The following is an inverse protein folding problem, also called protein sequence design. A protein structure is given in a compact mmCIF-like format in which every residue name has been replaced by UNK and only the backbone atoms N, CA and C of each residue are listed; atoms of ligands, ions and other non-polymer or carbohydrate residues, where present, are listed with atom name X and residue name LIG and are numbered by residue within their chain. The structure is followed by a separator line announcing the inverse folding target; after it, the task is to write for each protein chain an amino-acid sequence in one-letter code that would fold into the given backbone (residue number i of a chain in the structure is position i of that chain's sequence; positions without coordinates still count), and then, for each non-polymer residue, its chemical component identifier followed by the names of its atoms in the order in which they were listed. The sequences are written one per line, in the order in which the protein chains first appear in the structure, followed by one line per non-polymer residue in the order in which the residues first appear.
data_IF_694825889512
#
_entry.id   IF_694825889512
#
_cell.length_a   1.000
_cell.length_b   1.000
_cell.length_c   1.000
_cell.angle_alpha   90.00
_cell.angle_beta   90.00
_cell.angle_gamma   90.00
#
_symmetry.space_group_name_H-M   'P 1'
#
loop_
_entity.id
_entity.type
_entity.pdbx_description
1 polymer ?
#
# COMPACT_ATOMS: atom_id res chain seq x y z
N UNK A 1 -14.20 1.24 -12.62
CA UNK A 1 -13.96 2.40 -11.06
C UNK A 1 -12.43 2.53 -12.20
N UNK A 2 -11.93 3.43 -11.68
CA UNK A 2 -11.03 4.25 -12.30
C UNK A 2 -9.66 3.82 -10.50
N UNK A 3 -8.88 3.02 -10.54
CA UNK A 3 -8.05 3.11 -9.42
C UNK A 3 -6.54 3.25 -9.80
N UNK A 4 -6.09 3.63 -8.56
CA UNK A 4 -4.71 3.83 -8.64
C UNK A 4 -4.12 2.72 -7.47
N UNK A 5 -2.70 1.93 -8.50
CA UNK A 5 -2.32 0.74 -7.34
C UNK A 5 -1.17 1.13 -7.17
N UNK A 6 -0.93 1.77 -6.21
CA UNK A 6 0.63 2.27 -5.66
C UNK A 6 1.29 0.88 -5.31
N UNK A 7 2.42 0.96 -5.85
CA UNK A 7 3.11 -0.03 -5.61
C UNK A 7 2.85 -1.85 -6.93
N UNK A 8 2.68 -1.34 -7.89
CA UNK A 8 1.62 -2.18 -8.63
C UNK A 8 2.56 -2.82 -9.59
N UNK A 9 3.85 -2.83 -9.72
CA UNK A 9 5.05 -3.52 -10.12
C UNK A 9 5.65 -4.45 -9.04
N UNK A 10 5.36 -4.29 -7.77
CA UNK A 10 5.76 -5.34 -6.71
C UNK A 10 4.44 -6.93 -7.21
N UNK A 11 5.38 -7.85 -6.59
CA UNK A 11 4.32 -9.08 -5.98
C UNK A 11 2.84 -9.16 -5.79
N UNK A 12 2.77 -8.50 -4.80
CA UNK A 12 1.04 -8.45 -4.46
C UNK A 12 0.57 -7.89 -5.64
N UNK A 13 1.15 -6.62 -5.81
CA UNK A 13 0.43 -5.18 -6.71
C UNK A 13 0.18 -5.46 -8.23
N UNK A 14 0.92 -6.51 -8.81
CA UNK A 14 1.19 -6.74 -10.23
C UNK A 14 -0.13 -8.24 -10.30
N UNK A 15 -0.23 -8.93 -9.35
CA UNK A 15 -1.64 -9.64 -9.33
C UNK A 15 -2.87 -9.33 -9.23
N UNK A 16 -3.02 -8.02 -8.29
CA UNK A 16 -3.91 -6.98 -8.21
C UNK A 16 -4.33 -6.54 -9.12
N UNK A 17 -3.45 -5.54 -10.28
CA UNK A 17 -3.88 -4.87 -11.33
C UNK A 17 -4.25 -6.25 -12.55
N UNK A 18 -3.86 -7.10 -12.64
CA UNK A 18 -4.22 -7.98 -13.46
C UNK A 18 -5.63 -8.22 -13.19
N UNK A 19 -6.11 -9.05 -12.18
CA UNK A 19 -7.54 -9.20 -12.04
C UNK A 19 -8.36 -7.70 -11.60
N UNK A 20 -8.17 -6.58 -11.22
CA UNK A 20 -8.60 -5.20 -11.71
C UNK A 20 -8.87 -4.85 -13.06
N UNK A 21 -7.88 -5.53 -13.81
CA UNK A 21 -7.99 -5.53 -15.90
C UNK A 21 -9.28 -6.21 -15.89
N UNK A 22 -9.11 -7.60 -15.68
CA UNK A 22 -9.96 -8.92 -15.92
C UNK A 22 -10.98 -8.54 -15.75
N UNK A 23 -11.53 -7.58 -14.24
CA UNK A 23 -12.47 -7.16 -13.80
C UNK A 23 -13.22 -6.24 -15.04
N UNK A 24 -12.78 -5.18 -15.52
CA UNK A 24 -13.11 -4.32 -16.65
C UNK A 24 -12.58 -2.98 -16.10
N UNK A 25 -12.20 -3.03 -15.08
CA UNK A 25 -11.37 -1.64 -14.47
C UNK A 25 -10.37 -0.70 -15.32
N UNK A 26 -10.52 0.55 -15.05
CA UNK A 26 -9.43 1.33 -15.34
C UNK A 26 -8.36 1.40 -13.99
N UNK A 27 -7.80 0.94 -14.77
CA UNK A 27 -6.06 0.93 -13.70
C UNK A 27 -4.95 1.96 -14.12
N UNK A 28 -4.42 2.66 -13.31
CA UNK A 28 -2.93 3.45 -13.07
C UNK A 28 -2.12 2.73 -12.46
N UNK A 29 -0.87 2.67 -12.30
CA UNK A 29 0.09 1.92 -11.75
C UNK A 29 1.44 2.63 -11.22
N UNK A 30 1.26 3.12 -10.04
CA UNK A 30 2.13 4.11 -9.81
C UNK A 30 3.46 3.54 -8.91
N UNK A 31 4.24 3.15 -9.61
CA UNK A 31 5.56 2.40 -8.79
C UNK A 31 7.19 3.10 -9.32
N UNK A 32 8.39 3.36 -8.31
CA UNK A 32 9.07 3.45 -8.22
C UNK A 32 10.52 2.60 -8.64
N UNK A 33 10.05 1.32 -8.65
CA UNK A 33 11.06 -0.04 -9.31
C UNK A 33 11.77 -0.01 -8.17
N UNK A 34 11.92 0.03 -6.99
CA UNK A 34 13.03 -0.30 -6.12
C UNK A 34 13.09 -1.25 -5.54
N UNK A 35 11.74 -2.45 -5.88
CA UNK A 35 11.89 -3.60 -5.56
C UNK A 35 10.94 -4.50 -6.34
N UNK A 36 9.83 -3.65 -7.23
CA UNK A 36 9.12 -4.32 -8.55
C UNK A 36 9.93 -4.51 -9.33
N UNK A 37 9.43 -5.01 -10.63
CA UNK A 37 9.91 -5.03 -11.86
C UNK A 37 8.70 -4.79 -12.93
N UNK A 38 9.41 -3.97 -14.17
CA UNK A 38 8.33 -3.40 -14.99
C UNK A 38 7.44 -4.40 -15.64
N UNK A 39 8.61 -5.05 -15.82
CA UNK A 39 7.51 -6.67 -16.59
C UNK A 39 6.46 -7.18 -15.90
N UNK A 40 6.51 -7.50 -14.27
CA UNK A 40 5.24 -8.05 -14.15
C UNK A 40 3.81 -6.80 -14.45
N UNK A 41 3.97 -5.66 -14.95
CA UNK A 41 2.89 -5.08 -15.42
C UNK A 41 2.95 -5.45 -16.54
N UNK A 42 1.39 -6.34 -16.45
CA UNK A 42 0.47 -6.59 -17.81
C UNK A 42 -0.56 -6.15 -18.59
N UNK A 43 -0.43 -4.71 -17.95
CA UNK A 43 -1.34 -3.63 -18.67
C UNK A 43 -1.71 -2.53 -17.85
N UNK A 44 -2.26 -1.84 -17.92
CA UNK A 44 -2.85 -0.35 -17.34
C UNK A 44 -1.83 0.71 -18.12
N UNK A 45 -2.34 1.77 -16.96
CA UNK A 45 -1.53 3.18 -17.68
C UNK A 45 -0.25 2.90 -16.10
N UNK A 46 1.24 2.70 -16.86
CA UNK A 46 1.90 2.99 -16.13
C UNK A 46 2.45 4.24 -15.93
N UNK A 47 3.25 4.44 -14.65
CA UNK A 47 3.39 5.79 -14.39
C UNK A 47 4.95 5.73 -13.50
N UNK A 48 5.88 5.85 -13.79
CA UNK A 48 7.30 5.57 -12.88
C UNK A 48 7.04 7.07 -11.97
N UNK A 49 7.30 6.67 -10.52
CA UNK A 49 7.59 7.68 -9.28
C UNK A 49 7.40 7.34 -8.39
N UNK A 50 8.11 7.98 -7.14
CA UNK A 50 8.08 7.45 -6.20
C UNK A 50 6.68 8.90 -5.11
N UNK A 51 6.57 8.11 -3.92
CA UNK A 51 6.24 8.61 -2.75
C UNK A 51 6.35 10.07 -2.20
N UNK A 52 7.79 9.89 -2.24
CA UNK A 52 8.65 10.58 -1.77
C UNK A 52 8.66 11.95 -2.14
N UNK A 53 8.44 12.10 -3.63
CA UNK A 53 8.57 13.22 -4.59
C UNK A 53 6.94 13.92 -4.68
N UNK A 54 6.37 14.61 -3.60
CA UNK A 54 5.11 15.51 -3.62
C UNK A 54 4.71 16.16 -5.08
N UNK A 55 5.70 16.45 -5.60
CA UNK A 55 4.96 16.85 -6.86
C UNK A 55 4.78 15.89 -7.95
N UNK A 56 5.40 14.85 -8.53
CA UNK A 56 5.16 13.86 -8.87
C UNK A 56 3.68 13.35 -8.74
N UNK A 57 3.40 12.92 -7.20
CA UNK A 57 1.97 12.58 -6.61
C UNK A 57 1.00 13.83 -7.02
N UNK A 58 1.26 15.58 -6.83
CA UNK A 58 0.26 16.08 -7.69
C UNK A 58 0.36 16.20 -8.80
N UNK A 59 0.79 15.80 -9.82
CA UNK A 59 0.32 15.47 -11.38
C UNK A 59 -0.17 14.09 -11.52
N UNK A 60 0.14 13.81 -10.78
CA UNK A 60 -0.19 12.34 -11.07
C UNK A 60 -2.50 12.37 -10.49
N UNK A 61 -2.47 12.94 -9.52
CA UNK A 61 -3.86 13.38 -8.64
C UNK A 61 -4.65 14.68 -9.90
N UNK A 62 -3.73 15.35 -10.72
CA UNK A 62 -4.16 16.57 -11.12
C UNK A 62 -4.90 15.85 -12.21
N UNK A 63 -3.88 14.97 -13.19
CA UNK A 63 -4.35 14.31 -14.40
C UNK A 63 -5.21 13.14 -14.00
N UNK A 64 -5.99 12.67 -13.24
CA UNK A 64 -6.50 11.26 -13.32
C UNK A 64 -7.73 11.92 -11.77
N UNK A 65 -8.79 11.55 -12.12
CA UNK A 65 -9.62 11.03 -11.09
C UNK A 65 -10.05 9.74 -10.94
N UNK A 66 -9.51 9.39 -9.65
CA UNK A 66 -9.63 7.92 -8.64
C UNK A 66 -10.58 7.86 -8.38
N UNK A 67 -11.87 6.45 -8.01
CA UNK A 67 -12.38 6.37 -7.43
C UNK A 67 -11.82 5.99 -6.35
N UNK A 68 -10.28 5.13 -6.35
CA UNK A 68 -10.21 4.13 -4.95
C UNK A 68 -8.57 3.87 -4.96
N UNK A 69 -8.15 4.23 -4.06
CA UNK A 69 -6.63 4.04 -4.13
C UNK A 69 -6.04 2.55 -3.37
N UNK A 70 -5.29 1.65 -4.31
CA UNK A 70 -4.68 0.80 -3.35
C UNK A 70 -3.62 0.67 -3.37
N UNK A 71 -3.11 0.93 -2.04
CA UNK A 71 -1.56 0.84 -1.59
C UNK A 71 -0.85 -0.02 -0.99
N UNK A 72 0.09 -1.00 -2.07
CA UNK A 72 0.72 -2.02 -1.51
C UNK A 72 2.49 -2.03 -1.54
N UNK A 73 2.97 -0.41 -1.76
CA UNK A 73 4.32 -0.13 -1.95
C UNK A 73 4.61 0.08 -0.98
N UNK A 74 5.59 -0.98 -0.04
CA UNK A 74 6.60 -0.75 1.13
C UNK A 74 7.58 -1.49 1.06
N UNK A 75 8.78 -1.39 1.80
CA UNK A 75 9.64 -2.52 2.38
C UNK A 75 8.99 -3.52 3.37
N UNK A 76 9.84 -4.56 3.33
CA UNK A 76 8.89 -5.72 3.85
C UNK A 76 9.95 -6.69 4.39
N UNK A 77 11.07 -6.13 4.44
CA UNK A 77 12.09 -7.48 5.28
C UNK A 77 12.33 -7.19 6.60
N UNK A 78 11.62 -7.98 7.53
CA UNK A 78 11.44 -7.88 8.54
C UNK A 78 12.80 -7.51 9.32
N UNK A 79 13.78 -8.47 8.65
CA UNK A 79 15.48 -8.21 9.25
C UNK A 79 15.81 -7.24 9.53
N UNK A 80 15.91 -6.55 7.89
CA UNK A 80 16.44 -5.27 6.99
C UNK A 80 15.61 -4.08 8.03
N UNK A 81 14.45 -4.23 8.69
CA UNK A 81 14.22 -3.04 9.29
C UNK A 81 14.41 -2.86 10.63
N UNK A 82 14.91 -4.01 11.17
CA UNK A 82 15.41 -4.00 12.77
C UNK A 82 17.16 -3.37 12.64
N UNK A 83 18.12 -3.63 11.51
CA UNK A 83 18.97 -2.98 10.70
C UNK A 83 19.26 -1.80 10.31
N UNK A 84 17.91 -1.14 10.04
CA UNK A 84 18.09 -0.04 8.84
C UNK A 84 16.21 0.60 9.23
N UNK A 85 15.96 0.91 10.88
CA UNK A 85 14.53 1.36 11.28
C UNK A 85 14.27 2.80 10.15
N UNK A 86 15.03 3.56 10.24
CA UNK A 86 14.93 5.03 9.64
C UNK A 86 14.33 5.06 8.13
N UNK A 87 14.88 3.94 7.31
CA UNK A 87 14.87 3.23 5.82
C UNK A 87 13.17 3.33 6.12
N UNK A 88 12.66 2.01 7.34
CA UNK A 88 11.26 1.47 6.64
C UNK A 88 10.26 2.63 7.69
N UNK A 89 10.52 3.50 8.34
CA UNK A 89 9.72 4.42 8.83
C UNK A 89 9.72 6.08 7.90
N UNK A 90 10.97 6.69 7.02
CA UNK A 90 10.82 7.07 6.11
C UNK A 90 9.55 6.36 4.52
N UNK A 91 10.13 5.50 4.27
CA UNK A 91 9.62 4.56 2.99
C UNK A 91 7.96 4.07 3.05
N UNK A 92 7.73 3.49 4.33
CA UNK A 92 6.60 2.98 4.96
C UNK A 92 5.79 4.35 5.03
N UNK A 93 5.80 4.84 6.13
CA UNK A 93 5.36 5.64 6.78
C UNK A 93 5.31 7.14 6.34
N UNK A 94 6.32 8.16 6.58
CA UNK A 94 5.94 9.14 5.44
C UNK A 94 5.82 9.27 4.21
N UNK A 95 6.10 8.26 3.77
CA UNK A 95 5.82 8.22 1.85
C UNK A 95 4.40 8.09 1.81
N UNK A 96 4.04 7.18 3.02
CA UNK A 96 2.23 6.97 2.89
C UNK A 96 1.70 8.58 3.23
N UNK A 97 1.99 9.48 4.04
CA UNK A 97 1.32 10.28 4.50
C UNK A 97 1.24 11.48 3.59
N UNK A 98 2.48 11.07 2.26
CA UNK A 98 2.19 12.07 1.10
C UNK A 98 1.47 12.02 0.28
N UNK A 99 1.12 10.40 0.41
CA UNK A 99 0.01 9.81 -0.69
C UNK A 99 -1.23 10.04 0.16
N UNK A 100 -1.55 10.34 1.12
CA UNK A 100 -2.98 10.44 1.88
C UNK A 100 -3.10 11.73 2.18
N UNK A 101 -2.11 13.23 1.77
CA UNK A 101 -2.36 14.23 1.82
C UNK A 101 -2.68 14.70 0.43
N UNK A 102 -1.95 14.05 -0.71
CA UNK A 102 -2.65 14.25 -2.15
C UNK A 102 -4.16 13.71 -2.39
N UNK A 103 -4.40 12.23 -1.77
CA UNK A 103 -5.84 12.44 -1.52
C UNK A 103 -6.61 12.80 -1.22
N UNK A 104 -6.57 13.61 0.20
CA UNK A 104 -6.99 14.86 0.83
C UNK A 104 -7.43 16.08 -0.23
N UNK A 105 -6.20 16.38 -0.66
CA UNK A 105 -6.08 17.45 -1.41
C UNK A 105 -6.88 16.99 -3.15
N UNK A 106 -6.95 15.88 -3.55
CA UNK A 106 -7.77 16.13 -4.46
C UNK A 106 -9.36 15.03 -4.93
N UNK A 107 -9.54 15.23 -3.54
CA UNK A 107 -10.81 14.84 -2.99
C UNK A 107 -10.89 13.16 -3.44
N UNK A 108 -10.08 12.25 -3.33
CA UNK A 108 -10.11 10.99 -3.18
C UNK A 108 -10.34 10.28 -2.19
N UNK A 109 -10.92 9.91 -1.71
CA UNK A 109 -11.66 9.11 -0.13
C UNK A 109 -11.57 8.19 0.43
N UNK A 110 -11.21 7.36 -1.14
CA UNK A 110 -11.18 5.75 -0.60
C UNK A 110 -9.80 5.21 -0.71
N UNK A 111 -9.27 4.18 0.16
CA UNK A 111 -7.92 3.44 0.10
C UNK A 111 -8.27 2.15 0.41
N UNK A 112 -7.73 1.39 -0.33
CA UNK A 112 -7.22 -0.37 0.57
C UNK A 112 -5.92 -0.39 0.34
N UNK A 113 -5.45 -0.50 2.31
CA UNK A 113 -4.00 -0.42 2.36
C UNK A 113 -3.90 -1.41 2.85
N UNK A 114 -2.41 -2.58 2.37
CA UNK A 114 -1.89 -3.19 2.69
C UNK A 114 -1.00 -3.14 3.94
N UNK A 115 -1.78 -3.89 4.97
CA UNK A 115 -0.92 -4.19 6.50
C UNK A 115 -0.40 -5.03 6.36
N UNK A 116 -0.15 -5.67 7.52
CA UNK A 116 0.61 -6.87 7.39
C UNK A 116 0.19 -7.24 9.52
N UNK A 117 0.35 -8.57 9.27
CA UNK A 117 0.02 -9.84 10.73
C UNK A 117 1.16 -9.17 11.61
N UNK A 118 2.58 -8.83 11.36
CA UNK A 118 3.39 -8.54 11.61
C UNK A 118 3.06 -7.35 12.65
N UNK A 119 2.11 -6.18 12.76
CA UNK A 119 1.47 -5.76 13.40
C UNK A 119 0.66 -6.03 15.13
N UNK A 120 0.52 -7.58 14.78
CA UNK A 120 0.39 -8.22 16.26
C UNK A 120 1.46 -8.14 17.38
N UNK A 121 2.50 -8.57 16.41
CA UNK A 121 4.20 -8.78 17.43
C UNK A 121 3.54 -10.60 17.65
N UNK A 122 4.31 -11.11 18.91
CA UNK A 122 3.92 -12.70 19.24
C UNK A 122 2.43 -12.27 20.07
N UNK A 123 1.64 -13.60 19.45
CA UNK A 123 0.64 -13.93 19.87
C UNK A 123 0.28 -14.08 21.55
N UNK A 124 -0.87 -13.51 21.72
CA UNK A 124 -1.32 -13.57 22.96
C UNK A 124 -2.11 -14.34 23.26
N UNK A 125 -2.98 -15.23 22.03
CA UNK A 125 -3.96 -15.88 21.59
C UNK A 125 -3.83 -16.34 19.94
N UNK A 126 -4.63 -17.99 19.83
CA UNK A 126 -4.91 -18.64 18.64
C UNK A 126 -6.23 -18.84 18.42
N UNK A 127 -6.86 -19.03 17.12
CA UNK A 127 -6.42 -18.20 16.18
C UNK A 127 -6.60 -16.77 16.58
N UNK A 128 -5.71 -16.16 15.67
CA UNK A 128 -5.76 -14.41 15.74
C UNK A 128 -6.79 -13.74 15.24
N UNK A 129 -7.55 -12.90 15.75
CA UNK A 129 -8.65 -12.04 15.30
C UNK A 129 -8.34 -10.69 14.54
N UNK A 130 -9.80 -9.89 14.51
CA UNK A 130 -9.39 -8.66 14.31
C UNK A 130 -9.30 -7.44 15.73
N UNK A 131 -9.71 -8.49 16.77
CA UNK A 131 -9.57 -7.81 18.62
C UNK A 131 -8.36 -8.17 18.97
N UNK A 132 -7.57 -9.01 18.16
CA UNK A 132 -6.11 -9.06 18.67
C UNK A 132 -5.40 -7.85 19.57
N UNK A 133 -4.90 -8.01 20.55
CA UNK A 133 -3.68 -6.36 20.71
C UNK A 133 -2.49 -6.12 19.39
N UNK A 134 -2.54 -5.34 19.22
CA UNK A 134 -1.65 -4.71 18.56
C UNK A 134 -0.09 -4.28 19.01
N UNK A 135 0.83 -4.93 18.79
CA UNK A 135 1.82 -5.22 19.75
C UNK A 135 3.45 -5.75 18.91
N UNK A 136 3.62 -4.99 17.73
CA UNK A 136 4.74 -5.15 16.84
C UNK A 136 6.13 -5.20 18.10
N UNK A 137 6.91 -6.36 17.18
CA UNK A 137 8.39 -6.62 18.40
C UNK A 137 9.36 -6.18 16.78
N UNK A 138 8.87 -5.34 15.50
CA UNK A 138 10.25 -4.72 14.91
C UNK A 138 9.40 -3.42 13.78
N UNK A 139 10.39 -3.03 13.39
CA UNK A 139 10.35 -1.58 12.71
C UNK A 139 9.24 -1.83 11.46
N UNK A 140 9.44 -2.64 10.74
CA UNK A 140 8.40 -2.87 10.02
C UNK A 140 6.64 -3.04 10.34
N UNK A 141 6.70 -3.86 11.40
CA UNK A 141 5.45 -4.02 12.07
C UNK A 141 4.75 -2.70 12.49
N UNK A 142 6.02 -1.93 12.89
CA UNK A 142 5.46 -0.66 13.95
C UNK A 142 5.24 0.32 12.81
N UNK A 143 5.88 0.37 11.80
CA UNK A 143 5.67 1.62 10.30
C UNK A 143 4.04 1.26 9.93
N UNK A 144 3.90 -0.19 9.73
CA UNK A 144 2.68 -0.54 9.37
C UNK A 144 1.39 -0.23 10.41
N UNK A 145 1.62 -0.44 11.47
CA UNK A 145 1.07 0.07 12.42
C UNK A 145 0.68 1.86 12.73
N UNK A 146 1.65 2.62 12.66
CA UNK A 146 1.65 3.54 12.83
C UNK A 146 0.45 4.32 11.71
N UNK A 147 0.49 3.41 9.72
CA UNK A 147 -0.12 4.15 8.86
C UNK A 147 -1.93 3.78 9.72
N UNK A 148 -2.17 2.24 10.32
CA UNK A 148 -3.22 2.16 10.14
C UNK A 148 -4.13 3.39 11.28
N UNK A 149 -3.14 3.82 12.36
CA UNK A 149 -3.30 4.79 13.22
C UNK A 149 -3.56 6.15 12.33
N UNK A 150 -2.53 6.62 11.40
CA UNK A 150 -2.91 7.79 10.63
C UNK A 150 -4.25 7.73 9.87
N UNK A 151 -4.41 6.58 9.25
CA UNK A 151 -5.94 6.13 8.65
C UNK A 151 -6.96 6.10 8.92
N UNK A 152 -7.45 6.22 10.64
CA UNK A 152 -8.28 6.17 11.37
C UNK A 152 -8.34 8.01 11.50
N UNK A 153 -6.99 8.74 11.74
CA UNK A 153 -6.99 10.12 12.62
C UNK A 153 -7.18 10.81 10.87
N UNK A 154 -7.37 10.87 9.99
CA UNK A 154 -7.07 10.94 8.37
C UNK A 154 -8.90 10.60 7.66
N UNK A 155 -9.54 9.69 8.14
CA UNK A 155 -10.85 9.27 8.30
C UNK A 155 -11.50 10.03 8.77
N UNK A 156 -11.28 10.67 10.13
CA UNK A 156 -11.86 11.67 11.11
C UNK A 156 -12.15 13.13 10.49
N UNK A 157 -10.95 13.62 10.67
CA UNK A 157 -9.99 14.96 10.24
C UNK A 157 -10.84 15.50 8.47
N UNK A 158 -10.66 14.19 7.83
CA UNK A 158 -11.14 14.20 6.44
C UNK A 158 -11.97 13.60 6.05
N UNK A 159 -12.50 12.14 6.13
CA UNK A 159 -13.66 11.59 5.52
C UNK A 159 -13.31 10.20 4.80
N UNK A 160 -11.35 9.91 4.80
CA UNK A 160 -11.00 9.16 4.25
C UNK A 160 -11.78 8.05 4.69
N UNK A 161 -12.24 7.38 3.85
CA UNK A 161 -12.71 6.06 4.24
C UNK A 161 -11.48 4.81 3.88
N UNK A 162 -11.36 4.03 4.73
CA UNK A 162 -9.73 2.99 4.69
C UNK A 162 -10.67 1.64 4.92
N UNK A 163 -9.91 0.43 4.11
CA UNK A 163 -9.97 -1.21 4.78
C UNK A 163 -8.55 -1.32 4.42
N UNK A 164 -8.03 -1.83 5.85
CA UNK A 164 -6.49 -2.36 6.39
C UNK A 164 -6.37 -3.97 6.00
N UNK A 165 -5.80 -4.08 5.39
CA UNK A 165 -5.73 -5.98 4.66
C UNK A 165 -4.56 -6.37 5.55
N UNK A 166 -4.65 -7.30 6.80
CA UNK A 166 -3.75 -7.33 7.69
C UNK A 166 -3.17 -8.72 7.04
N UNK A 167 -2.63 -9.24 6.24
CA UNK A 167 -1.73 -10.30 5.65
C UNK A 167 -1.03 -10.86 6.30
N UNK A 168 -1.02 -12.25 6.33
CA UNK A 168 0.16 -13.10 7.05
C UNK A 168 0.94 -13.47 6.05
N UNK A 169 1.01 -14.27 5.05
CA UNK A 169 1.97 -14.92 3.92
C UNK A 169 1.33 -14.45 2.97
N UNK A 170 1.60 -13.79 2.02
CA UNK A 170 0.89 -14.01 0.68
C UNK A 170 1.89 -15.06 -0.26
N UNK A 171 1.14 -16.15 -1.02
CA UNK A 171 1.88 -17.04 -1.71
C UNK A 171 0.65 -17.73 -2.80
N UNK A 172 1.25 -17.55 -3.93
CA UNK A 172 0.43 -18.05 -5.06
C UNK A 172 1.52 -17.43 -6.71
N UNK A 173 1.10 -17.87 -7.57
CA UNK A 173 1.14 -17.70 -9.03
C UNK A 173 0.03 -17.60 -9.74
N UNK A 174 -0.03 -17.26 -10.96
CA UNK A 174 -0.69 -16.67 -11.68
C UNK A 174 -0.95 -18.41 -12.42
N UNK A 175 -2.39 -18.60 -13.15
CA UNK A 175 -2.74 -19.88 -13.17
C UNK A 175 -2.08 -20.47 -14.72
N UNK A 176 -1.96 -19.28 -15.43
CA UNK A 176 -0.74 -19.41 -16.70
C UNK A 176 0.63 -19.09 -16.16
N UNK A 177 1.18 -18.88 -14.95
CA UNK A 177 2.15 -19.36 -14.99
C UNK A 177 2.87 -17.87 -15.46
N UNK A 178 2.58 -16.98 -15.61
CA UNK A 178 3.02 -15.25 -15.55
C UNK A 178 3.80 -14.61 -14.82
#
# INVERSE_FOLDING_TARGET
MNILVVGGAGYIGSHMVQMLLENGDEVTIFDNLSTGFKESVTGGNFIEGDLSNTNELNTLFENSQFDCVMHFAAFSQVGESVLHPGLYYKNNFCNTLNLLDSMVKHDVNNIIFSSTAALFGNPEYTPIDEKHPCNPINPYGQSKLMIEQALADYEQAYGIQYISLRYFNAAGASIDGS
#
